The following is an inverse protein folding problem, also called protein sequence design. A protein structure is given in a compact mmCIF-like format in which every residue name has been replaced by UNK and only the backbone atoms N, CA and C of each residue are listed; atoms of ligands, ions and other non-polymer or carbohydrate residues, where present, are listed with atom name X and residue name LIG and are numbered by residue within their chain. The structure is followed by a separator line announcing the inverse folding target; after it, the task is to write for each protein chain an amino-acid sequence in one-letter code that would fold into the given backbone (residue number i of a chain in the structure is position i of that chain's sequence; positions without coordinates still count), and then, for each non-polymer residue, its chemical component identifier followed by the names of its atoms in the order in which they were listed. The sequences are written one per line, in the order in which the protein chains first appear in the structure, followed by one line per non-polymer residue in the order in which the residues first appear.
data_IF_980157206397
#
_entry.id   IF_980157206397
#
_cell.length_a   1.000
_cell.length_b   1.000
_cell.length_c   1.000
_cell.angle_alpha   90.00
_cell.angle_beta   90.00
_cell.angle_gamma   90.00
#
_symmetry.space_group_name_H-M   'P 1'
#
loop_
_entity.id
_entity.type
_entity.pdbx_description
1 polymer ?
#
# COMPACT_ATOMS: atom_id res chain seq x y z
N UNK A 1 0.48 5.92 -29.36
CA UNK A 1 0.82 4.85 -27.87
C UNK A 1 -0.92 4.27 -27.97
N UNK A 2 -0.66 3.00 -28.09
CA UNK A 2 -2.61 2.23 -28.46
C UNK A 2 -2.55 1.85 -26.34
N UNK A 3 -3.88 2.38 -26.07
CA UNK A 3 -3.82 2.04 -24.27
C UNK A 3 -5.16 1.05 -24.39
N UNK A 4 -5.41 0.32 -25.68
CA UNK A 4 -6.36 -0.70 -25.59
C UNK A 4 -5.85 -2.25 -25.39
N UNK A 5 -6.63 -3.16 -24.92
CA UNK A 5 -6.66 -4.42 -24.37
C UNK A 5 -6.20 -4.95 -25.82
N UNK A 6 -5.35 -6.23 -25.63
CA UNK A 6 -4.75 -7.31 -26.83
C UNK A 6 -6.21 -8.35 -26.52
N UNK A 7 -6.28 -9.70 -27.78
CA UNK A 7 -7.05 -10.47 -27.87
C UNK A 7 -6.52 -11.40 -26.29
N UNK A 8 -5.27 -10.98 -26.05
CA UNK A 8 -4.73 -12.27 -24.79
C UNK A 8 -5.35 -11.84 -23.16
N UNK A 9 -5.28 -10.07 -23.55
CA UNK A 9 -5.36 -9.98 -22.13
C UNK A 9 -7.32 -9.65 -22.08
N UNK A 10 -8.00 -9.77 -23.00
CA UNK A 10 -9.39 -9.90 -22.74
C UNK A 10 -9.67 -11.56 -22.52
N UNK A 11 -8.76 -12.44 -23.20
CA UNK A 11 -9.44 -14.11 -22.88
C UNK A 11 -8.73 -14.04 -21.21
N UNK A 12 -7.86 -13.15 -20.82
CA UNK A 12 -7.46 -13.40 -19.03
C UNK A 12 -8.73 -12.58 -18.75
N UNK A 13 -9.53 -11.60 -19.54
CA UNK A 13 -10.18 -10.73 -18.52
C UNK A 13 -11.48 -11.92 -18.29
N UNK A 14 -11.64 -12.74 -18.78
CA UNK A 14 -12.71 -13.67 -19.44
C UNK A 14 -12.38 -15.06 -17.83
N UNK A 15 -10.88 -15.21 -17.62
CA UNK A 15 -10.78 -16.31 -16.67
C UNK A 15 -11.12 -15.31 -15.43
N UNK A 16 -10.38 -14.30 -15.15
CA UNK A 16 -10.80 -13.76 -14.31
C UNK A 16 -12.02 -13.48 -13.71
N UNK A 17 -13.33 -13.13 -14.31
CA UNK A 17 -14.22 -12.78 -14.23
C UNK A 17 -14.81 -14.01 -13.47
N UNK A 18 -14.76 -15.30 -14.76
CA UNK A 18 -15.33 -16.21 -14.16
C UNK A 18 -14.91 -17.04 -12.62
N UNK A 19 -13.47 -16.74 -12.35
CA UNK A 19 -13.02 -17.35 -11.06
C UNK A 19 -13.25 -16.48 -9.87
N UNK A 20 -13.57 -14.72 -10.36
CA UNK A 20 -14.10 -14.09 -8.91
C UNK A 20 -15.81 -14.45 -9.10
N UNK A 21 -16.66 -14.62 -9.83
CA UNK A 21 -17.89 -15.24 -9.83
C UNK A 21 -17.87 -16.33 -9.21
N UNK A 22 -17.13 -17.37 -9.29
CA UNK A 22 -17.32 -19.11 -8.54
C UNK A 22 -16.74 -18.58 -7.31
N UNK A 23 -15.97 -17.96 -6.83
CA UNK A 23 -15.38 -17.59 -5.91
C UNK A 23 -15.58 -16.36 -4.55
N UNK A 24 -16.22 -15.64 -4.95
CA UNK A 24 -16.58 -14.10 -4.21
C UNK A 24 -18.24 -14.81 -4.00
N UNK A 25 -18.26 -15.36 -3.17
CA UNK A 25 -19.35 -16.43 -2.26
C UNK A 25 -19.80 -15.85 -0.94
N UNK A 26 -20.87 -16.35 -0.37
CA UNK A 26 -20.95 -16.31 0.93
C UNK A 26 -20.71 -15.42 1.85
N UNK A 27 -19.32 -15.68 2.74
CA UNK A 27 -19.22 -14.46 4.08
C UNK A 27 -18.16 -13.29 3.21
N UNK A 28 -17.31 -13.94 1.90
CA UNK A 28 -16.55 -13.38 1.38
C UNK A 28 -17.30 -12.03 0.12
N UNK A 29 -18.84 -12.55 -0.49
CA UNK A 29 -19.56 -11.84 -0.85
C UNK A 29 -20.05 -10.34 -0.06
N UNK A 30 -20.23 -10.99 1.35
CA UNK A 30 -20.65 -10.15 2.50
C UNK A 30 -20.01 -8.95 2.58
N UNK A 31 -18.41 -9.09 2.58
CA UNK A 31 -17.62 -8.03 2.73
C UNK A 31 -16.98 -7.21 1.19
N UNK A 32 -18.30 -7.56 0.57
CA UNK A 32 -18.23 -6.73 -0.38
C UNK A 32 -17.41 -5.06 -0.90
N UNK A 33 -16.46 -4.51 -0.89
CA UNK A 33 -16.05 -3.40 -0.33
C UNK A 33 -15.92 -2.46 1.01
N UNK A 34 -15.52 -3.79 1.91
CA UNK A 34 -14.80 -3.82 3.07
C UNK A 34 -13.43 -3.86 3.03
N UNK A 35 -13.02 -3.32 3.62
CA UNK A 35 -11.15 -2.93 3.73
C UNK A 35 -10.65 -2.32 3.22
N UNK A 36 -9.28 -2.23 2.89
CA UNK A 36 -8.57 -0.93 2.08
C UNK A 36 -8.45 0.18 3.43
N UNK A 37 -8.03 1.32 2.37
CA UNK A 37 -7.67 2.96 3.19
C UNK A 37 -8.51 3.29 3.94
N UNK A 38 -8.87 3.60 5.07
CA UNK A 38 -10.11 4.11 6.01
C UNK A 38 -10.87 2.72 6.85
N UNK A 39 -10.70 1.86 5.85
CA UNK A 39 -11.82 0.56 7.27
C UNK A 39 -10.65 -0.59 6.81
N UNK A 40 -8.96 -0.82 7.14
CA UNK A 40 -8.46 -2.20 7.32
C UNK A 40 -8.59 -2.80 7.62
N UNK A 41 -9.11 -2.84 9.35
CA UNK A 41 -9.34 -3.75 10.24
C UNK A 41 -10.62 -4.17 9.68
N UNK A 42 -11.89 -3.73 9.14
CA UNK A 42 -13.05 -4.38 8.95
C UNK A 42 -12.81 -5.70 8.24
N UNK A 43 -13.38 -6.55 9.00
CA UNK A 43 -13.54 -8.53 8.46
C UNK A 43 -12.10 -9.02 8.65
N UNK A 44 -11.34 -8.60 8.96
CA UNK A 44 -9.70 -8.96 9.08
C UNK A 44 -9.82 -10.83 8.49
N UNK A 45 -10.22 -11.25 9.72
CA UNK A 45 -10.29 -12.49 9.85
C UNK A 45 -10.94 -13.19 8.51
N UNK A 46 -11.58 -13.31 7.91
CA UNK A 46 -12.49 -13.33 6.54
C UNK A 46 -11.27 -12.83 5.31
N UNK A 47 -11.49 -11.59 5.10
CA UNK A 47 -10.33 -11.38 4.58
C UNK A 47 -8.54 -11.59 4.33
N UNK A 48 -8.07 -12.46 5.74
CA UNK A 48 -7.48 -13.49 6.02
C UNK A 48 -7.68 -14.81 4.76
N UNK A 49 -8.69 -15.24 5.16
CA UNK A 49 -9.19 -16.70 4.51
C UNK A 49 -9.64 -16.26 3.00
N UNK A 50 -9.79 -15.11 2.98
CA UNK A 50 -10.09 -14.54 1.44
C UNK A 50 -8.62 -14.67 0.49
N UNK A 51 -7.29 -14.03 1.19
CA UNK A 51 -6.03 -14.04 0.59
C UNK A 51 -5.81 -15.84 0.40
N UNK A 52 -5.95 -16.60 1.23
CA UNK A 52 -5.74 -17.89 1.02
C UNK A 52 -6.93 -18.35 0.27
N UNK A 53 -7.60 -18.17 -0.02
CA UNK A 53 -8.49 -18.44 -1.43
C UNK A 53 -7.83 -17.89 -2.91
N UNK A 54 -7.69 -16.31 -2.46
CA UNK A 54 -6.50 -16.08 -3.85
C UNK A 54 -5.74 -16.73 -4.11
N UNK A 55 -4.72 -17.41 -3.47
CA UNK A 55 -3.43 -17.71 -2.96
C UNK A 55 -3.79 -19.54 -3.86
N UNK A 56 -4.72 -20.38 -3.15
CA UNK A 56 -5.24 -21.46 -3.92
C UNK A 56 -5.40 -21.09 -5.69
N UNK A 57 -6.29 -20.28 -6.06
CA UNK A 57 -6.35 -19.72 -7.62
C UNK A 57 -5.02 -19.26 -8.20
N UNK A 58 -3.87 -18.99 -7.75
CA UNK A 58 -2.62 -18.52 -8.08
C UNK A 58 -2.87 -16.53 -8.28
N UNK A 59 -3.80 -16.39 -7.45
CA UNK A 59 -3.63 -15.19 -8.20
C UNK A 59 -2.74 -13.90 -7.28
N UNK A 60 -2.21 -14.00 -6.36
CA UNK A 60 -1.51 -13.19 -5.58
C UNK A 60 0.54 -14.06 -6.36
N UNK A 61 1.15 -12.98 -6.16
CA UNK A 61 2.09 -12.87 -7.11
C UNK A 61 2.12 -12.46 -8.57
N UNK A 62 0.95 -12.27 -9.17
CA UNK A 62 0.84 -11.94 -10.59
C UNK A 62 2.21 -11.22 -11.26
N UNK A 63 2.56 -9.80 -10.51
CA UNK A 63 3.51 -9.56 -11.31
C UNK A 63 4.88 -9.42 -11.24
N UNK A 64 4.73 -10.84 -10.16
CA UNK A 64 6.35 -11.12 -10.03
C UNK A 64 7.31 -11.47 -11.04
N UNK A 65 8.66 -11.29 -11.05
CA UNK A 65 9.30 -11.28 -12.20
C UNK A 65 10.33 -12.70 -11.76
N UNK A 66 8.91 -13.80 -11.92
CA UNK A 66 9.77 -14.75 -11.90
C UNK A 66 9.12 -15.98 -12.78
N UNK A 67 9.56 -17.51 -13.11
CA UNK A 67 8.98 -18.66 -13.99
C UNK A 67 7.21 -18.53 -13.51
N UNK A 68 6.49 -18.94 -14.32
CA UNK A 68 5.10 -19.29 -14.25
C UNK A 68 4.87 -20.79 -13.45
N UNK A 69 4.62 -20.72 -11.75
CA UNK A 69 3.88 -21.63 -11.11
C UNK A 69 5.28 -21.84 -9.89
N UNK A 70 6.40 -20.76 -9.85
CA UNK A 70 7.89 -21.37 -9.85
C UNK A 70 7.60 -21.08 -8.17
N UNK A 71 6.15 -20.12 -7.63
CA UNK A 71 6.13 -20.19 -5.89
C UNK A 71 4.66 -20.78 -5.89
N UNK A 72 3.83 -20.94 -6.43
CA UNK A 72 2.54 -21.53 -6.76
C UNK A 72 1.56 -20.05 -7.37
N UNK A 73 2.21 -19.24 -7.86
CA UNK A 73 1.74 -18.02 -8.60
C UNK A 73 1.20 -18.24 -9.83
N UNK A 74 0.18 -17.58 -10.62
CA UNK A 74 0.46 -17.17 -11.81
C UNK A 74 1.45 -15.96 -12.42
N UNK A 75 1.98 -15.90 -13.39
CA UNK A 75 2.34 -14.23 -14.08
C UNK A 75 1.70 -13.94 -15.36
N UNK A 76 1.82 -12.48 -14.55
CA UNK A 76 0.79 -12.01 -15.94
C UNK A 76 1.91 -10.88 -16.44
N UNK A 77 1.24 -10.07 -17.65
CA UNK A 77 1.68 -9.21 -18.05
C UNK A 77 1.52 -7.81 -17.26
N UNK A 78 2.09 -6.73 -17.74
CA UNK A 78 1.62 -5.38 -17.39
C UNK A 78 0.35 -4.98 -17.60
N UNK A 79 -0.09 -5.35 -18.71
CA UNK A 79 -1.43 -5.57 -19.01
C UNK A 79 -2.41 -6.22 -18.35
N UNK A 80 -2.13 -7.50 -18.09
CA UNK A 80 -3.24 -8.25 -17.48
C UNK A 80 -3.10 -7.88 -15.85
N UNK A 81 -2.00 -7.27 -14.87
CA UNK A 81 -2.29 -6.97 -13.80
C UNK A 81 -3.06 -5.97 -13.66
N UNK A 82 -3.17 -5.03 -14.84
CA UNK A 82 -4.16 -3.67 -14.90
C UNK A 82 -5.50 -4.77 -15.23
N UNK A 83 -5.30 -5.73 -15.84
CA UNK A 83 -7.27 -5.93 -16.23
C UNK A 83 -7.34 -6.99 -14.56
N UNK A 84 -6.96 -7.64 -14.22
CA UNK A 84 -6.71 -7.96 -12.97
C UNK A 84 -7.41 -7.52 -11.99
N UNK A 85 -6.60 -6.55 -11.75
CA UNK A 85 -6.88 -4.36 -11.09
C UNK A 85 -8.46 -4.66 -11.07
N UNK A 86 -8.56 -4.38 -12.66
CA UNK A 86 -9.65 -3.78 -13.35
C UNK A 86 -11.12 -4.31 -12.35
N UNK A 87 -10.75 -6.15 -13.09
CA UNK A 87 -12.42 -6.93 -12.42
C UNK A 87 -12.09 -6.84 -11.05
N UNK A 88 -11.27 -7.18 -10.24
CA UNK A 88 -11.46 -7.05 -8.52
C UNK A 88 -12.17 -5.71 -8.25
N UNK A 89 -11.73 -4.88 -8.46
CA UNK A 89 -12.61 -3.61 -8.43
C UNK A 89 -14.38 -3.54 -8.91
N UNK A 90 -14.05 -3.85 -10.01
CA UNK A 90 -15.51 -4.02 -10.43
C UNK A 90 -16.25 -5.00 -9.92
N UNK A 91 -16.02 -6.34 -9.34
CA UNK A 91 -17.05 -6.89 -8.28
C UNK A 91 -17.23 -6.90 -6.96
N UNK A 92 -15.76 -5.83 -6.51
CA UNK A 92 -16.11 -4.61 -4.80
C UNK A 92 -15.43 -5.99 -4.33
N UNK A 93 -14.89 -7.02 -4.69
CA UNK A 93 -13.66 -7.38 -3.79
C UNK A 93 -13.27 -7.41 -2.36
N UNK A 94 -13.54 -7.83 -1.77
CA UNK A 94 -13.01 -7.54 -0.01
C UNK A 94 -11.18 -6.92 -0.14
N UNK A 95 -11.29 -5.87 0.59
CA UNK A 95 -9.46 -5.53 0.44
C UNK A 95 -8.86 -6.10 1.02
N UNK A 96 -7.80 -6.08 0.10
CA UNK A 96 -6.63 -6.68 0.44
C UNK A 96 -5.92 -6.64 1.72
N UNK A 97 -5.76 -7.59 2.31
CA UNK A 97 -4.69 -7.95 3.42
C UNK A 97 -2.86 -8.31 3.08
N UNK A 98 -3.14 -8.96 2.13
CA UNK A 98 -1.75 -9.79 1.55
C UNK A 98 -0.83 -8.66 0.74
N UNK A 99 -1.07 -7.16 1.01
CA UNK A 99 -0.29 -6.73 -0.29
C UNK A 99 1.13 -6.30 0.27
N UNK A 100 0.94 -6.15 1.30
CA UNK A 100 2.49 -5.89 1.69
C UNK A 100 3.53 -7.02 1.55
N UNK A 101 3.32 -8.10 1.75
CA UNK A 101 3.81 -9.18 1.34
C UNK A 101 3.93 -9.11 -0.28
N UNK A 102 2.99 -9.77 -0.65
CA UNK A 102 3.15 -9.83 -2.15
C UNK A 102 3.93 -8.57 -2.92
N UNK A 103 3.28 -7.25 -2.48
CA UNK A 103 3.78 -5.66 -3.48
C UNK A 103 4.93 -5.50 -3.18
N UNK A 104 5.91 -5.69 -1.77
CA UNK A 104 6.92 -4.94 -1.22
C UNK A 104 7.54 -5.98 -1.25
N UNK A 105 7.44 -6.93 -0.23
CA UNK A 105 8.57 -8.07 0.13
C UNK A 105 9.11 -9.10 -0.67
N UNK A 106 7.94 -9.88 -1.54
CA UNK A 106 8.14 -10.88 -2.81
C UNK A 106 9.41 -10.30 -3.94
N UNK A 107 9.03 -9.11 -4.18
CA UNK A 107 10.18 -8.60 -5.51
C UNK A 107 10.88 -7.94 -4.58
N UNK A 108 11.54 -7.85 -3.44
CA UNK A 108 12.33 -7.37 -2.52
C UNK A 108 13.27 -9.05 -2.59
N UNK A 109 12.67 -9.83 -1.83
CA UNK A 109 13.33 -10.93 -1.87
C UNK A 109 13.84 -11.48 -3.41
N UNK A 110 12.64 -11.74 -4.43
CA UNK A 110 13.25 -11.65 -5.80
C UNK A 110 14.63 -11.30 -5.75
N UNK A 111 14.57 -9.75 -6.04
CA UNK A 111 16.17 -9.34 -6.31
C UNK A 111 17.08 -9.46 -5.16
N UNK A 112 17.11 -9.78 -3.87
CA UNK A 112 18.24 -9.41 -3.20
C UNK A 112 18.24 -10.30 -2.20
N UNK A 113 17.19 -11.30 -1.87
CA UNK A 113 17.06 -12.78 -0.61
C UNK A 113 18.20 -13.70 -1.43
N UNK A 114 18.45 -14.41 -0.72
CA UNK A 114 19.39 -15.99 -0.84
C UNK A 114 17.95 -16.73 -1.30
N UNK A 115 18.61 -17.90 -2.10
CA UNK A 115 18.09 -18.87 -1.94
C UNK A 115 17.17 -19.86 -1.06
N UNK A 116 17.28 -19.88 0.69
CA UNK A 116 16.99 -20.94 1.03
C UNK A 116 15.83 -19.55 1.56
N UNK A 117 16.12 -17.83 1.30
CA UNK A 117 14.49 -17.27 1.80
C UNK A 117 14.03 -17.37 0.62
N UNK A 118 14.13 -17.00 -0.40
CA UNK A 118 13.41 -17.24 -1.22
C UNK A 118 11.77 -18.53 -1.54
N UNK A 119 12.57 -19.44 -1.14
CA UNK A 119 11.83 -21.13 -1.17
C UNK A 119 11.54 -20.92 0.41
N UNK A 120 11.72 -20.01 1.56
CA UNK A 120 10.75 -20.24 2.57
C UNK A 120 9.59 -19.33 2.51
N UNK A 121 9.49 -17.94 1.97
CA UNK A 121 8.91 -16.83 2.18
C UNK A 121 7.81 -16.80 0.69
N UNK A 122 8.32 -17.02 -0.14
CA UNK A 122 7.73 -17.03 -1.24
C UNK A 122 6.63 -17.79 -1.83
N UNK A 123 6.64 -18.85 -1.45
CA UNK A 123 5.33 -20.05 -1.39
C UNK A 123 4.63 -19.21 -0.71
N UNK A 124 4.46 -19.40 0.99
CA UNK A 124 3.86 -18.92 1.85
C UNK A 124 2.69 -17.44 1.70
N UNK A 125 4.13 -16.45 0.58
CA UNK A 125 3.20 -14.97 0.40
C UNK A 125 2.02 -15.13 -1.26
N UNK A 126 2.66 -16.20 -1.55
CA UNK A 126 2.07 -16.87 -3.07
C UNK A 126 0.47 -17.28 -2.43
N UNK A 127 0.26 -18.43 -1.60
CA UNK A 127 -0.67 -18.75 -0.70
C UNK A 127 -1.42 -18.29 0.02
N UNK A 128 -1.29 -16.62 0.25
CA UNK A 128 -1.92 -15.94 1.27
C UNK A 128 -1.87 -16.59 2.68
N UNK A 129 -0.71 -17.21 2.82
CA UNK A 129 -0.42 -17.85 4.32
C UNK A 129 0.18 -17.04 5.43
N UNK A 130 1.07 -16.16 5.10
CA UNK A 130 1.50 -15.69 5.79
C UNK A 130 1.27 -13.65 5.21
N UNK A 131 1.14 -13.10 6.63
CA UNK A 131 0.96 -11.80 6.28
C UNK A 131 2.39 -11.26 6.89
N UNK A 132 2.14 -10.04 6.37
CA UNK A 132 3.54 -9.05 6.31
C UNK A 132 3.69 -7.48 6.47
N UNK A 133 4.32 -6.97 7.70
CA UNK A 133 4.30 -5.57 7.50
C UNK A 133 5.64 -5.20 7.44
N UNK A 134 5.45 -3.60 7.51
CA UNK A 134 6.80 -2.63 7.13
C UNK A 134 7.59 -2.06 8.38
N UNK A 135 8.63 -2.23 8.84
CA UNK A 135 8.93 -1.55 10.47
C UNK A 135 10.28 -0.51 9.59
N UNK A 136 9.85 0.70 8.93
CA UNK A 136 10.70 1.77 8.78
C UNK A 136 10.89 2.71 9.30
N UNK A 137 9.51 3.90 9.12
CA UNK A 137 9.82 4.83 9.93
C UNK A 137 10.00 4.88 11.55
N UNK A 138 10.02 5.93 12.24
CA UNK A 138 10.16 6.49 13.88
C UNK A 138 10.24 7.44 14.14
N UNK A 139 9.58 7.60 15.36
CA UNK A 139 8.94 9.20 15.86
C UNK A 139 9.84 10.10 14.90
N UNK A 140 11.05 9.96 15.13
CA UNK A 140 12.53 10.57 14.36
C UNK A 140 12.95 10.91 13.44
N UNK A 141 12.57 9.55 12.69
CA UNK A 141 13.19 9.35 11.46
C UNK A 141 12.19 8.87 10.23
N UNK A 142 11.35 9.90 10.05
CA UNK A 142 10.27 9.82 8.52
C UNK A 142 11.15 9.77 7.19
N UNK A 143 11.09 11.03 6.85
CA UNK A 143 11.75 11.90 5.80
C UNK A 143 13.18 11.52 5.67
N UNK A 144 13.78 11.54 6.69
CA UNK A 144 15.46 11.06 7.07
C UNK A 144 15.26 9.94 8.00
N UNK A 145 14.95 8.96 6.94
CA UNK A 145 14.86 7.79 7.13
C UNK A 145 16.52 6.96 7.80
N UNK A 146 17.34 7.47 7.39
CA UNK A 146 18.65 7.21 7.26
C UNK A 146 19.00 6.98 8.80
N UNK A 147 18.42 8.14 9.87
CA UNK A 147 18.90 8.49 10.85
C UNK A 147 18.21 7.81 11.90
N UNK A 148 17.40 6.92 11.60
CA UNK A 148 16.43 5.47 12.65
C UNK A 148 17.80 4.97 13.45
N UNK A 149 17.19 4.50 14.74
CA UNK A 149 18.01 4.37 15.67
C UNK A 149 17.51 2.98 16.61
N UNK A 150 16.32 2.67 15.55
CA UNK A 150 16.76 0.74 15.98
C UNK A 150 17.44 0.27 15.34
N UNK A 151 18.14 -0.50 16.44
CA UNK A 151 19.30 -1.59 16.86
C UNK A 151 19.16 -2.77 16.99
N UNK A 152 19.99 -3.32 15.52
CA UNK A 152 20.10 -5.28 16.01
C UNK A 152 21.07 -5.57 15.85
N UNK A 153 21.31 -6.14 17.33
CA UNK A 153 22.64 -6.89 17.44
C UNK A 153 22.63 -8.19 17.20
N UNK A 154 23.84 -8.67 16.85
CA UNK A 154 24.26 -10.11 16.21
C UNK A 154 24.23 -11.35 17.42
N UNK A 155 23.45 -12.32 17.42
CA UNK A 155 22.88 -13.30 18.53
C UNK A 155 22.64 -14.75 17.78
N UNK A 156 23.70 -15.64 18.08
CA UNK A 156 24.13 -17.06 17.78
C UNK A 156 24.10 -16.91 16.21
N UNK A 157 23.06 -17.46 15.32
CA UNK A 157 23.03 -17.57 13.88
C UNK A 157 21.81 -16.30 13.09
N UNK A 158 21.36 -15.10 14.24
CA UNK A 158 20.56 -14.11 13.96
C UNK A 158 20.86 -12.91 14.32
N UNK A 159 19.82 -11.79 14.65
CA UNK A 159 20.10 -10.77 15.55
C UNK A 159 19.04 -10.36 16.40
N UNK A 160 19.24 -9.56 17.41
CA UNK A 160 18.30 -8.95 18.29
C UNK A 160 17.65 -7.22 18.23
N UNK A 161 16.81 -7.11 17.88
CA UNK A 161 16.27 -5.97 17.21
C UNK A 161 15.86 -5.27 18.40
N UNK A 162 15.61 -4.32 19.06
CA UNK A 162 15.48 -3.35 19.90
C UNK A 162 15.81 -2.14 19.36
N UNK A 163 14.33 -1.41 19.66
CA UNK A 163 13.85 0.02 19.36
C UNK A 163 12.22 0.01 18.90
N UNK A 164 11.73 1.45 18.58
CA UNK A 164 10.34 1.76 18.14
C UNK A 164 10.35 1.98 16.71
N UNK A 165 9.24 1.50 15.93
CA UNK A 165 8.53 1.67 14.53
C UNK A 165 7.28 2.40 15.15
N UNK A 166 6.97 2.98 14.12
CA UNK A 166 5.94 3.83 13.79
C UNK A 166 5.10 4.01 12.58
N UNK A 167 4.02 3.88 12.29
CA UNK A 167 3.05 4.13 10.98
C UNK A 167 3.55 2.80 10.36
N UNK A 168 3.13 1.72 10.70
CA UNK A 168 3.27 0.38 11.19
C UNK A 168 2.10 -0.20 10.22
N UNK A 169 1.37 -0.05 9.18
CA UNK A 169 0.33 -0.68 8.74
C UNK A 169 0.09 -2.57 8.89
N UNK A 170 -0.88 -2.95 8.97
CA UNK A 170 -1.24 -4.17 9.79
C UNK A 170 -0.69 -4.44 10.75
N UNK A 171 -0.01 -4.16 11.31
CA UNK A 171 1.43 -4.82 12.07
C UNK A 171 0.19 -5.78 13.72
N UNK A 172 -1.07 -5.64 13.61
CA UNK A 172 -1.85 -6.25 14.53
C UNK A 172 -1.85 -7.53 14.07
N UNK A 173 -1.76 -8.00 12.42
CA UNK A 173 -2.55 -8.44 11.43
C UNK A 173 -1.42 -9.71 11.15
N UNK A 174 -0.38 -9.34 11.02
CA UNK A 174 0.90 -9.52 10.69
C UNK A 174 1.45 -10.57 11.06
N UNK A 175 2.27 -11.56 10.72
CA UNK A 175 2.57 -12.80 10.97
C UNK A 175 4.57 -12.46 10.91
N UNK A 176 4.68 -11.82 9.96
CA UNK A 176 5.97 -11.14 10.07
C UNK A 176 6.22 -9.80 9.74
N UNK A 177 7.25 -9.05 10.69
CA UNK A 177 7.58 -7.42 10.18
C UNK A 177 9.24 -7.62 9.71
N UNK A 178 9.44 -6.79 8.17
CA UNK A 178 10.22 -6.35 7.83
C UNK A 178 10.92 -4.86 7.98
N UNK A 179 12.09 -4.93 8.99
CA UNK A 179 12.73 -3.84 9.55
C UNK A 179 13.86 -3.48 8.99
N UNK A 180 13.94 -2.67 8.82
CA UNK A 180 15.06 -1.37 8.64
C UNK A 180 15.78 -1.06 9.89
N UNK A 181 17.05 -2.04 10.19
CA UNK A 181 17.84 -1.39 11.64
C UNK A 181 19.34 -0.91 11.64
N UNK A 182 19.83 -1.26 12.55
CA UNK A 182 21.06 -0.70 12.49
C UNK A 182 21.96 -1.75 13.34
N UNK A 183 22.89 -2.24 12.14
CA UNK A 183 23.66 -3.72 12.70
C UNK A 183 24.94 -2.88 13.37
N UNK A 184 25.38 -2.01 12.69
CA UNK A 184 26.50 -1.22 12.64
C UNK A 184 26.96 -0.05 13.47
N UNK A 185 27.01 0.39 14.32
CA UNK A 185 26.92 1.49 15.38
C UNK A 185 27.89 2.62 14.73
N UNK A 186 29.54 1.71 14.58
CA UNK A 186 29.98 3.25 14.13
C UNK A 186 30.66 3.07 12.62
N UNK A 187 29.17 2.93 11.91
CA UNK A 187 29.20 3.72 10.20
C UNK A 187 28.04 4.53 10.83
N UNK A 188 27.89 5.57 9.90
CA UNK A 188 27.08 6.86 9.64
C UNK A 188 26.22 6.32 8.84
N UNK A 189 24.66 6.96 9.15
CA UNK A 189 23.98 7.20 8.08
C UNK A 189 23.19 5.82 7.59
N UNK A 190 23.10 5.49 6.09
CA UNK A 190 22.49 4.45 5.63
C UNK A 190 23.25 3.76 5.53
N UNK A 191 24.65 3.37 6.00
CA UNK A 191 25.97 2.28 5.63
C UNK A 191 25.92 1.55 6.58
N UNK A 192 25.54 1.59 7.81
CA UNK A 192 25.79 0.67 9.48
C UNK A 192 23.71 0.43 9.45
N UNK A 193 23.04 0.03 8.11
CA UNK A 193 21.74 -0.59 7.85
C UNK A 193 21.73 -1.95 6.85
N UNK A 194 20.77 -2.40 8.33
CA UNK A 194 20.18 -3.86 7.62
C UNK A 194 19.18 -3.59 7.73
N UNK A 195 18.45 -5.01 6.77
CA UNK A 195 16.86 -5.25 6.43
C UNK A 195 16.84 -6.45 6.97
N UNK A 196 15.79 -6.99 7.55
CA UNK A 196 15.74 -7.78 8.75
C UNK A 196 14.57 -8.36 8.51
N UNK A 197 14.33 -9.75 8.81
CA UNK A 197 12.91 -10.41 8.77
C UNK A 197 12.88 -10.98 9.97
N UNK A 198 11.84 -9.99 10.97
CA UNK A 198 11.24 -10.26 12.50
C UNK A 198 10.28 -11.27 12.01
N UNK A 199 10.17 -12.20 12.91
CA UNK A 199 8.43 -12.87 13.21
C UNK A 199 7.54 -11.89 14.15
N UNK A 200 6.31 -11.92 14.06
CA UNK A 200 5.76 -11.26 15.05
C UNK A 200 4.81 -11.82 16.33
N UNK A 201 5.33 -13.14 16.03
CA UNK A 201 4.87 -13.76 17.51
C UNK A 201 6.08 -14.09 17.99
N UNK A 202 6.18 -13.15 19.05
CA UNK A 202 7.21 -13.08 20.10
C UNK A 202 6.58 -12.25 21.76
N UNK A 203 6.04 -12.92 22.09
CA UNK A 203 5.16 -12.85 23.22
C UNK A 203 6.77 -11.80 24.32
N UNK A 204 6.20 -10.91 24.65
CA UNK A 204 7.11 -10.09 25.64
C UNK A 204 8.37 -9.62 25.16
N UNK A 205 7.73 -9.71 23.93
CA UNK A 205 9.56 -9.07 23.26
C UNK A 205 8.90 -8.16 22.28
N UNK A 206 7.65 -8.04 21.80
CA UNK A 206 7.22 -7.33 20.34
C UNK A 206 5.67 -6.96 21.30
N UNK A 207 5.63 -5.37 21.06
CA UNK A 207 4.46 -5.17 21.94
C UNK A 207 3.85 -4.15 20.22
N UNK A 208 2.59 -3.94 20.25
CA UNK A 208 1.70 -3.85 18.68
C UNK A 208 1.00 -2.86 19.52
N UNK A 209 0.99 -1.55 19.63
CA UNK A 209 0.14 -0.35 19.60
C UNK A 209 -0.75 0.35 18.64
N UNK A 210 -1.87 0.42 18.59
CA UNK A 210 -2.47 1.13 17.02
C UNK A 210 -2.66 2.40 17.58
N UNK A 211 -2.81 3.27 16.54
CA UNK A 211 -2.46 4.90 16.54
C UNK A 211 -3.38 5.13 15.70
N UNK A 212 -4.79 5.46 17.10
CA UNK A 212 -5.78 6.37 16.37
C UNK A 212 -6.05 7.92 15.17
N UNK A 213 -6.39 7.23 14.53
CA UNK A 213 -6.46 8.48 13.18
C UNK A 213 -7.64 9.59 13.48
N UNK A 214 -7.65 10.62 12.84
CA UNK A 214 -8.48 11.71 12.52
C UNK A 214 -9.98 10.99 12.18
N UNK A 215 -9.68 9.66 11.05
CA UNK A 215 -11.18 9.24 10.78
C UNK A 215 -11.81 8.24 12.00
N UNK A 216 -11.21 8.07 13.55
CA UNK A 216 -11.62 7.11 14.55
C UNK A 216 -11.03 5.55 14.12
N UNK A 217 -10.53 5.64 13.25
CA UNK A 217 -9.73 3.67 12.72
C UNK A 217 -8.68 3.83 13.40
N UNK A 218 -7.73 2.98 13.55
CA UNK A 218 -6.50 2.38 13.97
C UNK A 218 -5.75 1.85 12.78
N UNK A 219 -5.54 2.23 11.62
CA UNK A 219 -5.53 1.06 10.49
C UNK A 219 -3.32 1.38 10.81
N UNK A 220 -2.73 2.29 11.42
CA UNK A 220 -1.30 2.19 11.61
C UNK A 220 -1.03 2.14 12.87
N UNK A 221 0.02 1.58 13.00
CA UNK A 221 0.63 1.07 14.43
C UNK A 221 1.86 1.68 15.25
N UNK A 222 1.86 1.80 16.29
CA UNK A 222 3.23 1.66 16.83
C UNK A 222 4.15 0.36 17.38
N UNK A 223 5.28 -0.18 16.91
CA UNK A 223 5.96 -1.68 17.48
C UNK A 223 6.95 -1.38 18.00
N UNK A 224 7.01 -1.73 18.95
CA UNK A 224 8.11 -1.66 20.15
C UNK A 224 8.76 -2.83 20.42
N UNK A 225 10.18 -3.24 19.75
CA UNK A 225 11.02 -4.34 19.53
C UNK A 225 11.75 -4.37 20.93
N UNK A 226 11.60 -4.89 22.02
CA UNK A 226 12.55 -5.54 22.88
C UNK A 226 13.44 -6.83 23.05
N UNK A 227 14.65 -6.85 22.28
CA UNK A 227 15.16 -7.58 22.00
C UNK A 227 14.96 -8.45 21.21
N UNK A 228 13.69 -8.60 20.04
CA UNK A 228 13.32 -9.21 19.49
C UNK A 228 14.32 -10.13 18.26
N UNK A 229 13.66 -11.40 18.19
CA UNK A 229 14.96 -12.07 17.25
C UNK A 229 14.30 -12.09 15.96
N UNK A 230 15.33 -11.77 15.11
CA UNK A 230 15.34 -12.02 13.40
C UNK A 230 16.36 -12.56 12.86
N UNK A 231 16.05 -14.09 12.37
CA UNK A 231 16.44 -15.12 11.86
C UNK A 231 17.27 -14.54 10.70
N UNK A 232 16.56 -13.78 9.80
CA UNK A 232 17.23 -13.37 8.51
C UNK A 232 17.62 -12.30 8.26
N UNK A 233 19.21 -11.69 7.21
CA UNK A 233 19.25 -10.39 6.90
C UNK A 233 19.01 -10.76 5.38
N UNK A 234 18.39 -9.52 5.20
CA UNK A 234 17.85 -9.94 3.19
C UNK A 234 19.31 -8.89 2.72
N UNK A 235 19.96 -9.58 1.42
CA UNK A 235 20.97 -8.46 0.71
C UNK A 235 22.37 -8.30 1.55
N UNK A 236 22.17 -9.37 2.77
CA UNK A 236 23.46 -9.31 3.63
C UNK A 236 23.34 -7.80 4.75
N UNK A 237 24.76 -7.99 5.97
CA UNK A 237 24.83 -7.09 6.55
C UNK A 237 25.20 -5.40 5.76
N UNK A 238 24.96 -4.48 6.26
CA UNK A 238 25.39 -3.15 5.80
C UNK A 238 24.78 -3.05 4.65
N UNK A 239 23.54 -3.71 3.65
CA UNK A 239 23.17 -3.57 2.47
C UNK A 239 21.73 -3.27 2.54
N UNK A 240 21.03 -2.63 3.89
CA UNK A 240 19.82 -2.74 4.37
C UNK A 240 19.39 -0.97 3.55
N UNK A 241 20.26 -0.36 3.47
CA UNK A 241 19.66 0.77 2.59
C UNK A 241 19.70 0.55 1.48
N UNK A 242 20.53 -0.15 1.02
CA UNK A 242 20.10 -0.39 -0.68
C UNK A 242 18.95 -1.48 -0.91
N UNK A 243 18.78 -2.76 0.17
CA UNK A 243 17.46 -2.93 -0.29
C UNK A 243 16.19 -2.24 -0.19
N UNK A 244 16.30 -1.38 0.58
CA UNK A 244 15.40 -0.82 0.94
C UNK A 244 14.72 0.82 -0.14
N UNK A 245 15.86 0.85 -0.66
CA UNK A 245 15.71 2.06 -1.66
C UNK A 245 15.08 0.97 -2.49
N UNK A 246 15.26 0.10 -2.92
CA UNK A 246 15.07 -1.09 -4.01
C UNK A 246 13.49 -1.10 -4.29
N UNK A 247 12.95 -1.46 -2.65
CA UNK A 247 11.78 -1.89 -2.94
C UNK A 247 11.08 -0.27 -2.73
N UNK A 248 11.51 0.63 -2.42
CA UNK A 248 10.61 1.99 -2.38
C UNK A 248 10.77 2.22 -3.78
N UNK A 249 11.63 2.29 -4.69
CA UNK A 249 11.55 2.40 -6.03
C UNK A 249 9.99 1.18 -6.59
N UNK A 250 10.28 -0.15 -6.55
CA UNK A 250 9.14 -0.79 -7.10
C UNK A 250 8.25 -0.44 -6.70
N UNK A 251 7.91 -0.20 -4.81
CA UNK A 251 6.15 0.02 -4.72
C UNK A 251 5.69 1.11 -5.54
N UNK A 252 6.50 2.23 -6.13
CA UNK A 252 5.84 3.39 -7.05
C UNK A 252 5.91 2.67 -8.39
N UNK A 253 5.53 1.40 -9.14
CA UNK A 253 5.56 1.26 -10.44
C UNK A 253 4.13 0.98 -10.26
N UNK A 254 3.77 -0.53 -10.44
CA UNK A 254 2.37 -0.86 -10.53
C UNK A 254 1.01 -0.27 -9.51
N UNK A 255 1.78 -0.38 -8.16
CA UNK A 255 0.84 0.36 -7.52
C UNK A 255 0.07 1.76 -7.85
N UNK A 256 0.63 2.41 -8.82
CA UNK A 256 0.18 3.72 -9.72
C UNK A 256 -0.91 3.37 -10.48
N UNK A 257 -0.58 2.09 -11.00
CA UNK A 257 -2.20 1.92 -11.96
C UNK A 257 -3.09 1.46 -11.07
N UNK A 258 -2.88 0.43 -10.23
CA UNK A 258 -3.69 -0.02 -9.44
C UNK A 258 -5.35 1.02 -8.32
N UNK A 259 -3.92 2.05 -7.79
CA UNK A 259 -4.33 3.02 -7.08
C UNK A 259 -5.78 3.82 -7.76
N UNK A 260 -5.27 3.86 -9.24
CA UNK A 260 -6.09 4.80 -9.54
C UNK A 260 -7.85 4.00 -9.91
N UNK A 261 -7.38 2.86 -9.97
CA UNK A 261 -8.87 2.32 -10.06
C UNK A 261 -9.64 2.48 -8.91
N UNK A 262 -9.11 2.21 -7.30
CA UNK A 262 -9.86 2.66 -6.44
C UNK A 262 -10.41 4.28 -6.23
N UNK A 263 -9.76 5.17 -7.21
CA UNK A 263 -10.48 6.66 -7.05
C UNK A 263 -11.08 6.65 -8.21
N UNK A 264 -11.18 5.68 -9.04
CA UNK A 264 -12.54 5.50 -9.85
C UNK A 264 -13.96 5.34 -9.42
N UNK A 265 -13.78 4.68 -8.02
CA UNK A 265 -14.91 4.02 -7.19
C UNK A 265 -15.06 4.84 -6.14
N UNK A 266 -13.70 5.55 -5.75
CA UNK A 266 -14.78 6.90 -4.55
C UNK A 266 -14.90 8.15 -5.36
N UNK A 267 -14.51 8.26 -6.48
CA UNK A 267 -14.82 9.40 -7.46
C UNK A 267 -16.48 9.08 -7.56
N UNK A 268 -16.78 7.80 -8.00
CA UNK A 268 -18.08 7.43 -8.40
C UNK A 268 -19.50 7.77 -6.90
N UNK A 269 -18.66 7.24 -6.42
CA UNK A 269 -19.50 7.07 -4.83
C UNK A 269 -19.63 8.81 -4.58
N UNK A 270 -18.55 10.01 -5.29
CA UNK A 270 -18.93 11.26 -4.75
C UNK A 270 -19.64 11.47 -5.54
N UNK A 271 -19.84 11.55 -6.81
CA UNK A 271 -20.96 11.74 -7.72
C UNK A 271 -22.07 11.03 -7.63
N UNK A 272 -22.45 10.08 -7.29
CA UNK A 272 -23.52 9.45 -6.67
C UNK A 272 -24.35 10.06 -5.33
N UNK A 273 -23.74 10.66 -4.86
CA UNK A 273 -23.97 11.46 -3.52
C UNK A 273 -24.61 12.84 -3.95
N UNK A 274 -23.32 13.35 -4.94
CA UNK A 274 -24.01 14.55 -5.59
C UNK A 274 -25.22 14.63 -6.33
N UNK A 275 -25.54 13.99 -6.97
CA UNK A 275 -26.45 13.12 -7.95
C UNK A 275 -27.99 13.19 -6.76
N UNK A 276 -27.93 12.56 -5.57
CA UNK A 276 -28.78 11.90 -4.68
C UNK A 276 -29.67 13.11 -3.89
N UNK A 277 -28.30 14.08 -3.36
CA UNK A 277 -27.95 15.25 -2.14
C UNK A 277 -28.47 16.74 -3.64
N UNK A 278 -28.81 16.41 -4.93
CA UNK A 278 -29.16 17.89 -5.48
C UNK A 278 -27.74 18.70 -6.07
N UNK A 279 -27.09 18.27 -5.21
CA UNK A 279 -25.39 19.11 -5.64
C UNK A 279 -25.20 19.52 -6.80
N UNK A 280 -25.56 18.34 -8.01
CA UNK A 280 -25.36 18.35 -8.96
C UNK A 280 -25.93 19.94 -9.96
N UNK A 281 -26.86 20.26 -9.25
CA UNK A 281 -27.38 21.59 -9.66
C UNK A 281 -26.39 23.01 -9.60
N UNK A 282 -25.89 22.75 -8.63
CA UNK A 282 -24.38 23.86 -8.94
C UNK A 282 -24.02 23.82 -9.61
N UNK A 283 -23.55 24.73 -10.59
CA UNK A 283 -23.23 24.86 -11.86
C UNK A 283 -21.36 24.63 -11.32
N UNK A 284 -21.17 25.40 -10.13
CA UNK A 284 -19.71 25.21 -10.13
C UNK A 284 -19.47 23.69 -9.16
N UNK A 285 -19.95 22.97 -8.24
CA UNK A 285 -19.67 21.71 -7.93
C UNK A 285 -19.61 20.98 -9.25
N UNK A 286 -20.55 20.80 -9.89
CA UNK A 286 -20.77 20.40 -11.88
C UNK A 286 -19.73 20.08 -12.18
N UNK A 287 -19.34 21.37 -12.24
CA UNK A 287 -17.79 21.87 -13.12
C UNK A 287 -16.60 21.14 -12.18
N UNK A 288 -16.68 20.90 -10.93
CA UNK A 288 -15.52 20.34 -10.59
C UNK A 288 -15.51 18.90 -10.09
N UNK A 289 -16.86 18.42 -10.45
CA UNK A 289 -17.05 16.90 -10.46
C UNK A 289 -16.38 16.77 -11.93
N UNK A 290 -16.32 17.74 -12.82
CA UNK A 290 -15.78 16.81 -14.24
C UNK A 290 -14.43 17.10 -14.28
N UNK A 291 -14.24 18.25 -13.71
CA UNK A 291 -12.48 18.34 -13.25
C UNK A 291 -11.71 17.27 -12.81
N UNK A 292 -12.27 16.81 -11.55
CA UNK A 292 -12.15 15.06 -10.87
C UNK A 292 -11.77 14.30 -11.90
N UNK A 293 -12.95 14.30 -12.67
CA UNK A 293 -13.27 13.17 -13.81
C UNK A 293 -11.81 12.66 -14.67
N UNK A 294 -11.70 14.53 -15.23
CA UNK A 294 -10.88 14.24 -16.32
C UNK A 294 -9.22 14.13 -15.99
N UNK A 295 -9.46 14.89 -14.96
CA UNK A 295 -8.03 14.46 -14.15
C UNK A 295 -7.50 12.80 -13.85
N UNK A 296 -8.51 12.39 -13.51
CA UNK A 296 -9.09 10.84 -13.35
C UNK A 296 -8.06 9.98 -14.88
N UNK A 297 -8.34 10.37 -15.81
CA UNK A 297 -8.68 10.02 -16.81
C UNK A 297 -7.02 9.96 -17.26
N UNK A 298 -6.54 11.48 -16.91
CA UNK A 298 -5.09 11.62 -17.35
C UNK A 298 -4.34 11.08 -16.60
N UNK A 299 -4.46 11.05 -15.08
CA UNK A 299 -3.87 9.76 -14.56
C UNK A 299 -3.78 8.58 -15.18
N UNK A 300 -4.74 8.02 -15.50
CA UNK A 300 -4.53 6.63 -16.11
C UNK A 300 -4.18 6.69 -17.09
N UNK A 301 -3.90 7.43 -18.36
CA UNK A 301 -3.28 7.58 -19.06
C UNK A 301 -1.81 7.97 -18.78
N UNK A 302 -1.86 8.59 -17.99
CA UNK A 302 0.18 9.02 -17.70
C UNK A 302 0.43 7.52 -17.33
N UNK A 303 -0.07 6.92 -16.31
CA UNK A 303 0.49 5.70 -15.50
C UNK A 303 0.43 4.39 -16.37
N UNK A 304 -0.50 4.46 -17.57
CA UNK A 304 -0.26 3.40 -18.80
C UNK A 304 1.10 3.82 -19.55
N UNK A 305 1.27 4.62 -20.28
CA UNK A 305 2.22 5.20 -20.42
C UNK A 305 4.16 4.88 -20.04
N UNK A 306 3.98 5.39 -19.12
CA UNK A 306 4.94 4.81 -17.72
C UNK A 306 5.47 3.41 -18.20
N UNK A 307 4.25 2.64 -17.93
CA UNK A 307 4.66 1.00 -18.48
C UNK A 307 5.36 0.59 -19.35
N UNK A 308 5.24 1.72 -20.60
CA UNK A 308 6.03 1.12 -21.35
C UNK A 308 7.30 2.22 -21.94
N UNK A 309 7.38 2.96 -20.71
CA UNK A 309 8.71 3.00 -20.73
C UNK A 309 9.70 3.14 -19.71
N UNK A 310 10.30 2.17 -19.70
CA UNK A 310 11.30 2.02 -18.91
C UNK A 310 12.65 2.81 -18.65
N UNK A 311 12.97 2.74 -17.46
CA UNK A 311 14.08 3.86 -17.11
C UNK A 311 13.60 5.48 -16.62
N UNK A 312 12.53 5.79 -16.87
CA UNK A 312 11.62 6.99 -16.55
C UNK A 312 12.13 7.22 -15.01
N UNK A 313 13.01 7.45 -14.46
CA UNK A 313 13.01 8.00 -12.79
C UNK A 313 12.72 8.39 -12.55
N UNK A 314 12.02 9.65 -12.69
CA UNK A 314 11.00 10.96 -12.48
C UNK A 314 9.27 10.47 -12.50
N UNK A 315 9.38 9.59 -13.13
CA UNK A 315 7.57 9.45 -13.20
C UNK A 315 6.80 8.66 -12.24
N UNK A 316 7.52 8.13 -11.43
CA UNK A 316 6.84 7.75 -9.86
C UNK A 316 6.68 8.89 -9.02
N UNK A 317 7.67 9.74 -9.22
CA UNK A 317 7.67 11.35 -8.03
C UNK A 317 5.86 12.07 -8.83
N UNK A 318 6.15 12.35 -9.97
CA UNK A 318 5.48 13.04 -10.76
C UNK A 318 3.92 12.52 -10.30
N UNK A 319 3.32 10.68 -10.49
CA UNK A 319 2.27 10.10 -10.42
C UNK A 319 2.26 10.76 -9.01
N UNK A 320 3.00 10.38 -7.57
CA UNK A 320 2.92 10.65 -6.40
C UNK A 320 2.47 12.14 -5.98
N UNK A 321 2.82 13.01 -6.98
CA UNK A 321 2.51 14.57 -6.74
C UNK A 321 0.86 14.55 -7.44
N UNK A 322 0.93 13.71 -8.61
CA UNK A 322 -0.65 14.16 -9.30
C UNK A 322 -1.70 13.40 -8.45
N UNK A 323 -1.53 12.41 -7.62
CA UNK A 323 -2.54 11.65 -7.11
C UNK A 323 -2.69 12.06 -6.04
N UNK A 324 -1.48 12.47 -4.62
CA UNK A 324 -1.98 12.67 -3.48
C UNK A 324 -2.82 14.02 -3.36
N UNK A 325 -2.63 15.29 -4.48
CA UNK A 325 -3.24 16.54 -4.77
C UNK A 325 -4.52 16.15 -5.08
N UNK A 326 -5.29 15.04 -5.96
CA UNK A 326 -6.35 15.00 -6.61
C UNK A 326 -7.27 14.45 -5.86
N UNK A 327 -6.46 13.53 -4.54
CA UNK A 327 -6.80 13.08 -3.52
C UNK A 327 -7.16 13.77 -2.73
N UNK A 328 -6.39 14.26 -2.37
CA UNK A 328 -6.98 15.38 -1.38
C UNK A 328 -8.29 16.83 -1.73
N UNK A 329 -8.23 17.14 -3.01
CA UNK A 329 -9.43 17.72 -3.56
C UNK A 329 -10.51 16.59 -3.77
N UNK A 330 -10.97 15.97 -4.08
CA UNK A 330 -11.75 14.99 -4.17
C UNK A 330 -12.09 14.79 -2.70
N UNK A 331 -11.62 14.42 -1.35
CA UNK A 331 -11.89 14.82 -0.30
C UNK A 331 -12.56 15.99 0.33
N UNK A 332 -12.24 16.90 -0.23
CA UNK A 332 -12.69 18.47 0.20
C UNK A 332 -14.13 18.39 -1.33
N UNK A 333 -13.81 17.81 -1.96
CA UNK A 333 -15.72 17.94 -2.73
C UNK A 333 -16.79 17.07 -2.13
N UNK A 334 -16.04 16.13 -2.08
CA UNK A 334 -16.93 15.18 -1.04
C UNK A 334 -17.65 15.90 0.04
N UNK A 335 -17.15 16.65 1.12
CA UNK A 335 -17.41 17.79 1.63
C UNK A 335 -18.22 18.52 1.48
N UNK A 336 -17.93 19.14 0.62
CA UNK A 336 -18.63 20.09 -0.21
C UNK A 336 -20.12 19.37 -0.90
N UNK A 337 -20.11 18.78 -1.37
CA UNK A 337 -21.25 18.13 -2.17
C UNK A 337 -22.47 17.33 -0.53
N UNK A 338 -21.89 17.07 0.20
CA UNK A 338 -22.95 16.84 1.56
C UNK A 338 -22.69 18.54 2.39
N UNK A 339 -22.32 19.48 2.06
CA UNK A 339 -23.27 20.45 2.62
C UNK A 339 -22.82 20.59 3.58
N UNK A 340 -24.26 20.97 4.35
CA UNK A 340 -24.41 21.15 6.18
C UNK A 340 -24.21 19.63 6.82
N UNK A 341 -24.63 18.67 5.97
CA UNK A 341 -24.82 17.46 6.46
C UNK A 341 -23.13 16.92 6.63
N UNK A 342 -21.82 17.87 6.20
CA UNK A 342 -20.71 16.95 6.59
C UNK A 342 -20.08 17.23 7.65
N UNK A 343 -20.71 17.90 8.55
CA UNK A 343 -20.33 18.85 9.75
C UNK A 343 -21.24 17.62 11.07
N UNK A 344 -21.98 16.91 10.56
CA UNK A 344 -22.72 16.46 11.12
C UNK A 344 -21.88 14.91 11.76
N UNK A 345 -22.14 14.89 13.17
CA UNK A 345 -21.30 13.70 13.37
C UNK A 345 -22.54 12.28 13.40
N UNK A 346 -22.28 10.97 13.81
CA UNK A 346 -23.38 10.00 14.57
C UNK A 346 -24.40 10.47 14.65
N UNK A 347 -25.80 9.83 14.74
CA UNK A 347 -26.52 10.15 15.28
C UNK A 347 -26.74 10.06 16.79
N UNK A 348 -26.40 9.27 17.46
CA UNK A 348 -25.73 8.87 18.50
C UNK A 348 -25.09 9.18 19.64
N UNK A 349 -24.24 9.91 20.25
CA UNK A 349 -23.10 10.08 20.36
C UNK A 349 -22.97 9.73 22.10
N UNK A 350 -23.66 8.77 22.39
CA UNK A 350 -23.80 7.31 23.43
C UNK A 350 -22.37 6.85 23.37
N UNK A 351 -21.52 6.37 24.83
CA UNK A 351 -20.00 6.31 24.79
C UNK A 351 -20.10 4.62 24.13
N UNK A 352 -20.70 3.94 23.54
CA UNK A 352 -20.67 2.43 23.00
C UNK A 352 -19.75 2.99 21.37
N UNK A 353 -20.26 4.41 20.74
CA UNK A 353 -19.81 4.16 19.23
C UNK A 353 -19.51 6.32 18.63
N UNK A 354 -18.38 6.35 19.58
CA UNK A 354 -18.28 7.84 20.03
C UNK A 354 -17.72 8.53 18.24
N UNK A 355 -17.68 7.89 17.47
CA UNK A 355 -16.98 8.52 16.02
C UNK A 355 -17.22 7.55 14.84
N UNK A 356 -18.61 6.90 14.23
CA UNK A 356 -19.23 6.58 13.91
C UNK A 356 -19.01 7.96 12.31
N UNK A 357 -17.69 7.82 11.25
CA UNK A 357 -18.12 8.66 10.24
C UNK A 357 -18.78 8.11 8.87
N UNK A 358 -19.33 8.77 7.97
CA UNK A 358 -19.69 8.11 6.84
C UNK A 358 -18.78 7.94 5.91
N UNK A 359 -18.47 7.36 4.85
CA UNK A 359 -17.61 6.73 3.94
C UNK A 359 -16.99 7.68 3.49
N UNK A 360 -17.98 9.01 2.87
CA UNK A 360 -17.27 10.55 2.70
C UNK A 360 -16.34 11.29 3.16
N UNK A 361 -17.00 11.20 4.63
CA UNK A 361 -16.24 12.10 5.70
C UNK A 361 -15.36 11.59 6.04
N UNK A 362 -14.75 9.82 5.94
CA UNK A 362 -13.38 9.31 6.28
C UNK A 362 -12.69 9.53 4.96
N UNK A 363 -13.13 9.28 3.82
CA UNK A 363 -12.63 9.97 2.07
C UNK A 363 -11.96 11.28 2.76
N UNK A 364 -12.70 12.42 3.07
CA UNK A 364 -12.06 13.47 3.63
C UNK A 364 -10.76 13.97 4.86
N UNK A 365 -10.84 12.86 5.96
CA UNK A 365 -9.92 12.85 6.68
C UNK A 365 -9.11 11.93 6.57
N UNK A 366 -8.82 11.05 5.69
CA UNK A 366 -7.72 10.28 5.21
C UNK A 366 -7.48 10.96 4.23
N UNK A 367 -7.65 11.22 2.96
CA UNK A 367 -6.81 12.46 2.21
C UNK A 367 -5.81 13.19 2.49
N UNK A 368 -6.35 13.75 4.01
CA UNK A 368 -5.04 14.63 4.63
C UNK A 368 -3.04 14.33 4.44
N UNK A 369 -3.42 12.80 4.66
CA UNK A 369 -1.81 12.08 4.45
C UNK A 369 -1.35 11.81 3.30
N UNK A 370 -2.37 12.34 2.60
CA UNK A 370 -1.56 11.87 0.95
C UNK A 370 -0.42 12.55 0.39
N UNK A 371 -0.35 13.86 0.85
CA UNK A 371 1.03 14.48 0.64
C UNK A 371 2.22 13.89 1.70
N UNK A 372 1.72 13.35 2.37
CA UNK A 372 2.58 12.70 3.57
C UNK A 372 3.27 11.56 3.65
N UNK A 373 2.92 10.32 3.72
CA UNK A 373 3.43 9.75 3.89
C UNK A 373 3.52 8.79 2.27
N UNK A 374 4.40 7.52 2.09
CA UNK A 374 4.91 7.71 0.49
C UNK A 374 5.94 8.24 0.25
N UNK A 375 6.43 9.06 0.92
CA UNK A 375 7.61 10.28 0.81
C UNK A 375 6.62 11.12 0.47
N UNK A 376 6.44 12.52 1.41
CA UNK A 376 6.23 13.77 1.08
C UNK A 376 6.16 14.65 -0.16
N UNK A 377 5.65 15.34 -0.42
CA UNK A 377 5.38 16.16 -1.77
C UNK A 377 6.84 16.78 -1.78
N UNK A 378 6.82 17.69 -0.96
CA UNK A 378 8.79 17.93 -1.09
C UNK A 378 9.38 16.98 -1.08
N UNK A 379 9.99 15.82 -0.47
CA UNK A 379 10.29 14.97 -1.05
C UNK A 379 10.65 14.16 -2.31
N UNK A 380 9.01 14.47 -2.81
CA UNK A 380 9.13 13.73 -4.62
C UNK A 380 9.37 15.07 -5.14
N UNK A 381 9.28 16.57 -4.91
CA UNK A 381 9.40 17.42 -5.75
C UNK A 381 11.53 17.90 -5.41
N UNK A 382 12.05 17.44 -4.50
CA UNK A 382 13.74 17.54 -4.67
C UNK A 382 14.62 16.17 -5.17
N UNK A 383 13.29 14.85 -5.27
CA UNK A 383 13.61 13.77 -5.98
C UNK A 383 14.00 14.03 -7.87
N UNK A 384 12.74 14.97 -7.64
CA UNK A 384 12.39 15.46 -9.57
C UNK A 384 13.58 16.48 -9.61
N UNK A 385 13.95 17.25 -8.80
CA UNK A 385 14.92 18.93 -8.41
C UNK A 385 16.47 18.32 -8.72
N UNK A 386 16.93 16.69 -8.16
CA UNK A 386 18.18 16.37 -7.95
C UNK A 386 18.77 15.25 -8.91
N UNK A 387 17.50 13.99 -8.80
CA UNK A 387 17.88 13.29 -10.01
C UNK A 387 17.18 13.22 -11.27
N UNK A 388 16.23 14.41 -11.85
CA UNK A 388 15.84 14.50 -12.90
C UNK A 388 16.14 15.34 -13.87
N UNK A 389 16.38 16.79 -13.11
CA UNK A 389 16.85 17.80 -13.39
C UNK A 389 18.27 18.15 -13.27
N UNK A 390 19.15 17.33 -12.71
CA UNK A 390 20.49 17.50 -12.02
C UNK A 390 20.08 18.76 -11.04
N UNK A 391 19.81 19.46 -10.88
CA UNK A 391 19.76 20.58 -9.94
C UNK A 391 20.72 20.37 -8.54
N UNK A 392 21.50 21.57 -8.42
CA UNK A 392 22.67 21.14 -6.85
C UNK A 392 21.48 20.87 -5.94
N UNK A 393 21.91 19.81 -5.13
CA UNK A 393 21.57 19.68 -3.56
C UNK A 393 21.65 20.82 -3.10
N UNK A 394 20.91 21.41 -2.13
CA UNK A 394 20.72 22.31 -0.62
C UNK A 394 22.11 21.27 0.09
N UNK A 395 22.81 22.29 0.52
CA UNK A 395 23.93 21.38 1.50
C UNK A 395 23.38 21.76 2.89
N UNK A 396 23.05 20.40 3.46
CA UNK A 396 22.19 20.85 4.92
C UNK A 396 23.13 20.98 6.29
#
# INVERSE_FOLDING_TARGET
VDFGFGCADERFRGEAREWLSGHLVGDYAALAGVGGPGSEHEGALVRREWERELGSGGWIGLGWECAEGAYGNRVGSLTQQVVWAEEYARVRAPGRVGHIGENLLAPTLLAAGDEAQRRRFLPAIARGEELWCQGYSEPEAGSDLAGLRTVAVRDGGGHRVSGQKIWTSLAGEADWCFVLARTDPGERRHRGLSFLLVPMDQPGRIEVRPIRQMSGTAEFNEVFFDGARAPHVVGGEGAGWRVAMGLLARERGVSTLVQQIGFAAELAAVVAAAVREGAVRDPVLREQLVRQWAELRVMRWNALRTLGAAGDAGAPSVAKLLWGGWHQRLGELAMRVRGAAAALGPVDWSAGAPYELDALQRLFLFTRADTLYGGSDEIQRNIIAERVLGLPRLER
#
